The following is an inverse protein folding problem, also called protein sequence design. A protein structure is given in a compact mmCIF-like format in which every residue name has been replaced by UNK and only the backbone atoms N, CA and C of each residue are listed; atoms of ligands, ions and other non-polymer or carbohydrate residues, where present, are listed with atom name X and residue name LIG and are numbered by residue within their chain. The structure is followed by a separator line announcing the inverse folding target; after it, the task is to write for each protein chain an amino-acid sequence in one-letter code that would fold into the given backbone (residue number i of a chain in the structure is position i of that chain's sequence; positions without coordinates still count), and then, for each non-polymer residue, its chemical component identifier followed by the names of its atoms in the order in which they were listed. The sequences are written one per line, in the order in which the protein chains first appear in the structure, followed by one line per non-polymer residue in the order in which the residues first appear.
data_IF_608182019231
#
_entry.id   IF_608182019231
#
_cell.length_a   1.000
_cell.length_b   1.000
_cell.length_c   1.000
_cell.angle_alpha   90.00
_cell.angle_beta   90.00
_cell.angle_gamma   90.00
#
_symmetry.space_group_name_H-M   'P 1'
#
loop_
_entity.id
_entity.type
_entity.pdbx_description
1 polymer ?
#
# COMPACT_ATOMS: atom_id res chain seq x y z
N UNK A 1 8.71 5.25 -14.45
CA UNK A 1 8.60 6.93 -14.37
C UNK A 1 9.17 7.50 -13.28
N UNK A 2 8.39 7.15 -12.10
CA UNK A 2 8.84 7.53 -10.97
C UNK A 2 9.28 6.46 -9.96
N UNK A 3 10.50 6.90 -9.68
CA UNK A 3 10.78 5.69 -8.68
C UNK A 3 10.53 6.08 -7.22
N UNK A 4 9.32 6.04 -7.08
CA UNK A 4 9.36 5.85 -5.67
C UNK A 4 8.42 4.61 -5.06
N UNK A 5 8.56 4.44 -3.33
CA UNK A 5 8.07 3.70 -2.52
C UNK A 5 8.08 4.10 -1.50
N UNK A 6 7.00 3.87 -0.53
CA UNK A 6 6.75 4.59 0.59
C UNK A 6 7.33 3.34 1.97
N UNK A 7 7.92 1.88 1.43
CA UNK A 7 8.71 0.87 2.03
C UNK A 7 10.34 1.44 1.95
N UNK A 8 10.80 2.40 1.19
CA UNK A 8 12.09 3.55 1.17
C UNK A 8 11.83 4.84 1.65
N UNK A 9 11.04 5.38 0.77
CA UNK A 9 10.77 6.34 0.93
C UNK A 9 10.47 7.35 2.32
N UNK A 10 9.44 6.43 3.27
CA UNK A 10 8.91 6.57 4.64
C UNK A 10 9.20 4.90 5.06
N UNK A 11 10.66 4.73 5.50
CA UNK A 11 10.31 3.56 5.78
C UNK A 11 10.28 3.40 7.41
N UNK A 12 9.23 2.20 7.45
CA UNK A 12 8.55 1.34 8.60
C UNK A 12 8.92 0.21 9.01
N UNK A 13 8.85 -0.04 10.02
CA UNK A 13 9.10 -2.07 10.63
C UNK A 13 10.24 -2.07 10.40
N UNK A 14 10.25 -2.97 9.48
CA UNK A 14 11.84 -4.02 9.41
C UNK A 14 12.36 -3.29 7.98
N UNK A 15 11.45 -3.28 7.01
CA UNK A 15 11.72 -2.63 5.63
C UNK A 15 13.37 -1.88 5.62
N UNK A 16 14.11 -0.78 6.86
CA UNK A 16 14.70 -0.20 6.31
C UNK A 16 16.02 -1.37 6.49
N UNK A 17 15.62 -2.41 7.12
CA UNK A 17 17.02 -3.25 7.23
C UNK A 17 17.17 -4.49 6.16
N UNK A 18 16.36 -4.55 5.22
CA UNK A 18 15.95 -5.37 4.12
C UNK A 18 16.61 -4.88 3.09
N UNK A 19 17.02 -5.39 2.24
CA UNK A 19 17.75 -5.83 0.42
C UNK A 19 17.16 -6.21 -0.45
N UNK A 20 16.46 -5.00 -1.11
CA UNK A 20 15.31 -5.21 -1.97
C UNK A 20 15.44 -4.01 -3.49
N UNK A 21 15.51 -4.21 -4.48
CA UNK A 21 14.76 -3.25 -5.24
C UNK A 21 13.52 -2.97 -6.01
N UNK A 22 13.42 -1.41 -6.15
CA UNK A 22 11.63 -1.03 -6.70
C UNK A 22 11.81 -1.08 -8.19
N UNK A 23 11.47 -1.77 -8.61
CA UNK A 23 11.27 -1.65 -9.90
C UNK A 23 10.46 -0.81 -10.46
N UNK A 24 10.87 -0.42 -11.40
CA UNK A 24 10.05 1.24 -12.25
C UNK A 24 9.99 0.97 -13.97
N UNK A 25 8.80 1.11 -14.61
CA UNK A 25 8.71 0.92 -15.99
C UNK A 25 8.88 2.03 -16.94
N UNK A 26 9.19 2.25 -17.54
CA UNK A 26 9.59 2.98 -18.84
C UNK A 26 8.06 3.97 -19.61
N UNK A 27 7.64 3.16 -20.01
CA UNK A 27 6.05 3.32 -20.91
C UNK A 27 5.33 3.84 -20.27
N UNK A 28 4.67 3.54 -18.83
CA UNK A 28 3.29 3.55 -18.70
C UNK A 28 2.37 2.96 -18.93
N UNK A 29 2.36 1.78 -20.18
CA UNK A 29 1.32 0.81 -20.19
C UNK A 29 0.79 -0.15 -19.40
N UNK A 30 -0.22 -0.72 -19.69
CA UNK A 30 -0.84 -1.75 -18.96
C UNK A 30 0.32 -2.78 -18.87
N UNK A 31 1.27 -3.02 -20.02
CA UNK A 31 1.90 -4.22 -20.38
C UNK A 31 3.44 -3.92 -18.75
N UNK A 32 3.83 -2.37 -18.75
CA UNK A 32 4.47 -2.31 -17.74
C UNK A 32 3.73 -2.46 -16.36
N UNK A 33 2.76 -2.54 -15.81
CA UNK A 33 2.44 -2.17 -14.94
C UNK A 33 2.12 -4.05 -14.21
N UNK A 34 1.25 -4.95 -15.16
CA UNK A 34 1.80 -6.38 -15.13
C UNK A 34 3.18 -6.76 -14.55
N UNK A 35 4.18 -6.27 -15.08
CA UNK A 35 5.61 -6.92 -15.55
C UNK A 35 6.08 -6.65 -13.98
N UNK A 36 5.94 -5.14 -13.58
CA UNK A 36 6.22 -4.42 -12.56
C UNK A 36 5.87 -5.86 -11.16
N UNK A 37 4.31 -5.44 -11.35
CA UNK A 37 3.65 -6.69 -10.20
C UNK A 37 4.53 -7.82 -10.30
N UNK A 38 5.18 -8.95 -11.48
CA UNK A 38 6.10 -10.03 -11.42
C UNK A 38 7.41 -10.04 -10.70
N UNK A 39 8.21 -8.90 -11.21
CA UNK A 39 9.26 -8.15 -10.40
C UNK A 39 9.20 -8.15 -8.99
N UNK A 40 7.95 -7.38 -8.30
CA UNK A 40 7.55 -7.12 -6.90
C UNK A 40 7.65 -8.20 -6.22
N UNK A 41 6.64 -9.45 -6.95
CA UNK A 41 6.70 -10.51 -6.09
C UNK A 41 7.93 -11.57 -6.26
N UNK A 42 8.93 -11.49 -6.88
CA UNK A 42 10.11 -11.74 -6.56
C UNK A 42 11.40 -11.28 -6.20
N UNK A 43 10.87 -9.40 -5.51
CA UNK A 43 12.03 -9.06 -4.74
C UNK A 43 11.20 -9.43 -3.53
N UNK A 44 9.37 -9.30 -3.12
CA UNK A 44 8.94 -10.08 -1.73
C UNK A 44 9.49 -11.71 -1.59
N UNK A 45 9.71 -12.45 -2.75
CA UNK A 45 10.02 -13.52 -2.35
C UNK A 45 11.52 -13.59 -1.76
N UNK A 46 12.21 -12.66 -2.18
CA UNK A 46 13.76 -11.90 -1.46
C UNK A 46 13.68 -11.27 0.14
N UNK A 47 12.72 -10.94 -0.19
CA UNK A 47 12.61 -10.19 1.44
C UNK A 47 12.17 -11.21 2.44
N UNK A 48 11.30 -12.67 2.00
CA UNK A 48 10.81 -13.20 2.78
C UNK A 48 12.08 -14.13 3.80
N UNK A 49 12.73 -13.99 2.35
CA UNK A 49 14.05 -15.23 3.13
C UNK A 49 15.08 -14.53 3.88
N UNK A 50 15.56 -13.18 3.62
CA UNK A 50 15.84 -12.41 5.08
C UNK A 50 15.70 -12.11 5.78
N UNK A 51 13.78 -12.07 6.03
CA UNK A 51 13.35 -12.24 7.31
C UNK A 51 13.67 -13.50 7.92
N UNK A 52 13.39 -14.63 7.19
CA UNK A 52 13.66 -15.65 7.76
C UNK A 52 14.91 -15.91 8.38
N UNK A 53 16.14 -15.53 7.59
CA UNK A 53 17.27 -15.55 8.08
C UNK A 53 17.98 -14.85 9.36
N UNK A 54 17.16 -13.41 9.21
CA UNK A 54 17.44 -12.63 10.29
C UNK A 54 16.53 -12.72 11.81
N UNK A 55 15.75 -13.76 11.66
CA UNK A 55 14.31 -13.67 12.53
C UNK A 55 15.25 -14.32 14.11
N UNK A 56 14.92 -13.54 14.82
CA UNK A 56 15.34 -13.29 16.35
C UNK A 56 13.80 -13.94 17.30
N UNK A 57 14.46 -14.62 18.12
CA UNK A 57 13.16 -15.30 19.32
C UNK A 57 12.87 -14.07 19.73
N UNK A 58 11.84 -14.14 20.56
CA UNK A 58 11.09 -12.79 21.24
C UNK A 58 9.65 -12.82 21.78
N UNK A 59 8.87 -11.77 22.29
CA UNK A 59 7.67 -11.66 22.62
C UNK A 59 7.01 -11.27 21.07
N UNK A 60 5.67 -11.49 20.51
CA UNK A 60 5.16 -11.15 19.20
C UNK A 60 4.38 -9.93 19.78
N UNK A 61 3.89 -9.72 20.40
CA UNK A 61 2.82 -8.67 21.04
C UNK A 61 3.68 -7.84 22.35
N UNK A 62 3.85 -6.27 22.04
CA UNK A 62 3.86 -5.28 22.91
C UNK A 62 2.81 -5.55 24.51
N UNK A 63 3.57 -5.79 25.50
CA UNK A 63 3.30 -5.53 26.80
C UNK A 63 2.43 -4.38 27.00
N UNK A 64 0.80 -4.10 26.32
CA UNK A 64 -0.05 -3.53 26.56
C UNK A 64 -1.51 -3.40 27.44
N UNK A 65 -1.48 -2.71 27.52
CA UNK A 65 -3.24 -2.68 28.70
C UNK A 65 -3.97 -3.57 27.68
N UNK A 66 -5.16 -4.37 27.84
CA UNK A 66 -6.02 -5.30 26.88
C UNK A 66 -6.79 -3.85 25.99
N UNK A 67 -7.36 -3.12 27.35
CA UNK A 67 -7.83 -1.93 26.38
C UNK A 67 -7.02 -0.89 25.99
N UNK A 68 -6.87 -0.77 24.96
CA UNK A 68 -6.07 0.44 25.02
C UNK A 68 -6.83 2.29 24.44
N UNK A 69 -6.44 3.14 25.23
CA UNK A 69 -7.00 4.32 25.13
C UNK A 69 -5.69 5.42 25.21
N UNK A 70 -5.70 5.69 23.58
CA UNK A 70 -4.99 6.39 22.60
C UNK A 70 -5.22 8.19 23.30
N UNK A 71 -3.87 8.75 23.84
CA UNK A 71 -4.01 9.96 24.11
C UNK A 71 -4.88 10.82 23.13
N UNK A 72 -5.33 12.05 23.91
CA UNK A 72 -6.12 12.93 22.82
C UNK A 72 -4.99 13.48 21.71
N UNK A 73 -5.70 13.42 20.66
CA UNK A 73 -4.76 13.92 19.12
C UNK A 73 -5.45 13.57 17.70
N UNK A 74 -4.90 13.73 17.25
CA UNK A 74 -4.72 13.42 15.35
C UNK A 74 -3.70 12.33 14.84
N UNK A 75 -3.69 11.80 14.19
CA UNK A 75 -2.82 11.09 13.36
C UNK A 75 -2.66 10.62 11.86
N UNK A 76 -2.18 10.56 10.82
CA UNK A 76 -2.01 10.06 9.52
C UNK A 76 -1.09 9.32 9.73
N UNK A 77 -0.86 7.98 9.58
CA UNK A 77 -0.33 6.81 9.66
C UNK A 77 -0.75 6.50 7.40
N UNK A 78 0.57 6.36 7.18
CA UNK A 78 0.27 5.72 5.71
C UNK A 78 1.26 4.71 5.56
N UNK A 79 0.97 3.61 4.80
CA UNK A 79 2.08 2.28 3.93
C UNK A 79 1.84 1.78 2.97
N UNK A 80 2.53 1.31 2.17
CA UNK A 80 2.61 0.86 0.94
C UNK A 80 2.25 -1.03 0.55
N UNK A 81 0.68 -0.45 0.25
CA UNK A 81 -0.17 -1.65 -0.04
C UNK A 81 0.53 -2.45 -1.66
N UNK A 82 0.08 -3.56 -1.79
CA UNK A 82 0.66 -4.09 -3.38
C UNK A 82 -0.43 -3.39 -4.37
N UNK A 83 -1.48 -2.58 -3.72
CA UNK A 83 -1.86 -1.93 -4.84
C UNK A 83 -1.61 -0.13 -5.20
N UNK A 84 -1.04 0.40 -3.78
CA UNK A 84 -0.25 1.69 -3.74
C UNK A 84 -0.55 2.17 -2.31
N UNK A 85 -0.03 3.24 -2.06
CA UNK A 85 -0.33 3.81 -0.58
C UNK A 85 -1.45 4.40 -0.16
N UNK A 86 -1.37 3.45 0.85
CA UNK A 86 -3.29 2.81 2.17
C UNK A 86 -2.80 4.23 3.12
N UNK A 87 -3.62 4.74 3.26
CA UNK A 87 -3.34 6.04 4.27
C UNK A 87 -4.62 5.80 5.35
N UNK A 88 -4.32 5.82 6.94
CA UNK A 88 -4.91 5.89 7.93
C UNK A 88 -5.14 7.04 8.62
N UNK A 89 -6.41 8.08 8.47
CA UNK A 89 -6.33 9.28 9.02
C UNK A 89 -7.34 8.95 10.61
N UNK A 90 -6.36 9.12 11.70
CA UNK A 90 -7.28 8.79 13.24
C UNK A 90 -7.53 9.79 13.93
N UNK A 91 -8.53 10.25 14.70
CA UNK A 91 -8.39 10.83 15.57
C UNK A 91 -9.15 10.28 17.45
N UNK A 92 -8.07 10.61 17.86
CA UNK A 92 -8.20 10.56 19.62
C UNK A 92 -9.27 10.76 20.67
N UNK A 93 -9.91 10.96 21.60
CA UNK A 93 -10.60 11.83 22.26
C UNK A 93 -10.49 11.41 23.46
N UNK A 94 -9.21 10.13 23.73
CA UNK A 94 -8.93 9.79 24.97
C UNK A 94 -9.96 8.76 25.45
N UNK A 95 -10.59 8.19 24.62
CA UNK A 95 -11.61 7.20 25.15
C UNK A 95 -11.13 6.04 24.70
N UNK A 96 -11.40 4.91 24.63
CA UNK A 96 -11.52 3.63 24.28
C UNK A 96 -11.81 2.96 22.90
N UNK A 97 -12.52 4.65 22.11
CA UNK A 97 -13.12 4.01 20.49
C UNK A 97 -12.42 5.25 20.00
N UNK A 98 -12.02 4.98 18.53
CA UNK A 98 -11.46 5.80 17.79
C UNK A 98 -13.25 7.30 17.30
N UNK A 99 -12.51 8.60 17.54
CA UNK A 99 -13.71 9.21 17.95
C UNK A 99 -14.07 9.85 15.86
N UNK A 100 -12.97 9.37 15.49
CA UNK A 100 -12.84 9.61 13.43
C UNK A 100 -11.78 8.47 13.54
N UNK A 101 -12.31 7.72 12.22
CA UNK A 101 -11.29 7.36 10.77
C UNK A 101 -11.44 7.55 9.83
N UNK A 102 -10.92 7.66 9.06
CA UNK A 102 -11.09 8.08 7.70
C UNK A 102 -10.06 6.86 7.08
N UNK A 103 -10.29 5.94 5.91
CA UNK A 103 -8.99 5.60 5.65
C UNK A 103 -9.22 6.14 3.78
N UNK A 104 -7.84 6.11 3.63
CA UNK A 104 -7.98 6.39 2.34
C UNK A 104 -7.38 5.56 1.45
N UNK A 105 -7.92 4.80 0.83
CA UNK A 105 -7.64 3.22 0.04
C UNK A 105 -6.97 3.58 -1.54
N UNK A 106 -6.00 3.14 -1.86
CA UNK A 106 -5.49 3.48 -2.97
C UNK A 106 -6.06 2.71 -3.83
N UNK A 107 -7.08 1.98 -4.16
CA UNK A 107 -8.45 1.98 -5.03
C UNK A 107 -9.06 2.56 -5.90
N UNK A 108 -9.51 3.71 -4.50
CA UNK A 108 -10.15 5.06 -4.63
C UNK A 108 -9.42 5.68 -5.92
N UNK A 109 -8.23 6.59 -5.72
CA UNK A 109 -7.40 7.28 -5.82
C UNK A 109 -7.03 6.55 -7.37
N UNK A 110 -6.68 5.77 -7.67
CA UNK A 110 -6.52 4.62 -8.88
C UNK A 110 -7.44 4.52 -9.94
N UNK A 111 -9.14 4.42 -9.06
CA UNK A 111 -10.44 4.91 -10.31
C UNK A 111 -10.67 5.84 -10.70
N UNK A 112 -9.67 7.34 -10.16
CA UNK A 112 -10.27 8.39 -10.60
C UNK A 112 -9.22 8.43 -11.63
N UNK A 113 -7.66 8.08 -12.24
CA UNK A 113 -7.33 7.92 -13.44
C UNK A 113 -7.85 7.30 -14.62
N UNK A 114 -9.26 6.42 -14.40
CA UNK A 114 -9.74 5.12 -15.65
C UNK A 114 -10.14 6.70 -16.83
N UNK A 115 -10.63 7.28 -15.90
CA UNK A 115 -11.39 8.29 -16.98
C UNK A 115 -10.44 8.85 -18.16
N UNK A 116 -9.32 9.31 -17.41
CA UNK A 116 -8.11 9.77 -18.72
C UNK A 116 -7.46 8.99 -19.68
N UNK A 117 -7.47 7.87 -19.16
CA UNK A 117 -6.83 6.30 -19.71
C UNK A 117 -7.49 6.15 -20.40
N UNK A 118 -9.09 5.96 -20.36
CA UNK A 118 -10.08 5.58 -21.26
C UNK A 118 -10.29 6.76 -22.97
N UNK A 119 -9.50 7.83 -22.69
CA UNK A 119 -9.59 8.72 -23.96
C UNK A 119 -9.14 8.24 -24.86
N UNK A 120 -9.45 7.76 -26.15
CA UNK A 120 -8.99 7.36 -27.40
C UNK A 120 -8.74 5.60 -27.43
N UNK A 121 -9.41 5.24 -26.81
CA UNK A 121 -9.17 4.04 -26.40
C UNK A 121 -10.31 2.77 -26.61
N UNK A 122 -10.27 2.11 -27.31
CA UNK A 122 -11.40 1.21 -27.54
C UNK A 122 -12.30 0.67 -26.45
N UNK A 123 -13.33 0.29 -26.52
CA UNK A 123 -14.09 -0.73 -25.57
C UNK A 123 -13.40 -1.83 -24.96
N UNK A 124 -13.23 -2.59 -26.18
CA UNK A 124 -12.32 -3.46 -25.70
C UNK A 124 -10.78 -3.33 -24.80
N UNK A 125 -10.42 -2.76 -24.74
CA UNK A 125 -9.27 -1.97 -24.22
C UNK A 125 -9.93 -1.76 -22.64
N UNK A 126 -10.88 -1.12 -22.19
CA UNK A 126 -11.42 -1.25 -20.89
C UNK A 126 -11.25 -2.29 -20.10
N UNK A 127 -11.33 -2.67 -20.08
CA UNK A 127 -11.09 -4.76 -19.42
C UNK A 127 -9.89 -4.62 -18.97
N UNK A 128 -8.73 -4.55 -20.03
CA UNK A 128 -7.62 -4.47 -19.67
C UNK A 128 -7.19 -3.11 -18.71
N UNK A 129 -7.37 -2.11 -19.01
CA UNK A 129 -6.88 -0.58 -19.00
C UNK A 129 -7.26 -0.73 -16.89
N UNK A 130 -8.52 -1.33 -16.38
CA UNK A 130 -9.55 -1.13 -15.70
C UNK A 130 -8.40 -2.88 -14.89
N UNK A 131 -8.26 -3.68 -15.19
CA UNK A 131 -7.35 -4.96 -14.86
C UNK A 131 -5.58 -4.56 -14.07
N UNK A 132 -5.51 -3.47 -15.17
CA UNK A 132 -3.95 -3.05 -14.20
C UNK A 132 -4.27 -2.30 -13.64
N UNK A 133 -5.01 -1.77 -13.34
CA UNK A 133 -5.32 -0.37 -12.18
C UNK A 133 -5.62 -1.33 -10.90
N UNK A 134 -6.20 -2.79 -10.46
CA UNK A 134 -6.22 -3.49 -10.22
C UNK A 134 -7.12 -2.89 -8.99
N UNK A 135 -7.75 -2.69 -8.88
CA UNK A 135 -9.21 -2.18 -8.14
C UNK A 135 -9.91 -3.04 -7.36
N UNK A 136 -10.35 -2.57 -6.34
CA UNK A 136 -11.01 -3.73 -5.20
C UNK A 136 -12.42 -2.73 -5.08
N UNK A 137 -13.71 -2.86 -5.14
CA UNK A 137 -14.71 -2.30 -5.20
C UNK A 137 -15.36 -2.09 -3.63
N UNK A 138 -14.63 -2.77 -2.78
CA UNK A 138 -15.59 -2.76 -1.48
C UNK A 138 -14.08 -1.98 -0.79
N UNK A 139 -13.07 -1.10 -1.32
CA UNK A 139 -12.55 -0.17 -0.80
C UNK A 139 -12.43 0.90 -1.14
N UNK A 140 -13.12 0.66 -2.35
CA UNK A 140 -13.71 2.32 -3.06
C UNK A 140 -15.11 2.69 -2.55
N UNK A 141 -16.20 1.57 -2.19
CA UNK A 141 -17.72 2.20 -1.75
C UNK A 141 -17.67 2.59 -0.37
N UNK A 142 -16.37 2.88 0.77
CA UNK A 142 -16.40 3.05 1.52
C UNK A 142 -16.06 4.79 2.43
#
# INVERSE_FOLDING_TARGET
GLAYDGRKDYPYEVYPYLSYKVPVGENGDCWDRYYMRVLECYESLSMIRQCLDQMEEGPVMAQMRRIARPPKGEVYVHGENPRGDIGVFLVSDGTDKPYRVKVRPPSFCNLVSLRPMMRDAYIADAVAILGSLDIVLGEVDR
#
